data_IF_271679861699
#
_entry.id   IF_271679861699
#
_cell.length_a   1.000
_cell.length_b   1.000
_cell.length_c   1.000
_cell.angle_alpha   90.00
_cell.angle_beta   90.00
_cell.angle_gamma   90.00
#
_symmetry.space_group_name_H-M   'P 1'
#
loop_
_entity.id
_entity.type
_entity.pdbx_description
1 polymer ?
#
# COMPACT_ATOMS: atom_id res chain seq x y z
N UNK A 1 -20.51 0.64 -3.22
CA UNK A 1 -20.49 -1.34 -3.42
C UNK A 1 -18.94 -0.93 -2.53
N UNK A 2 -18.89 -2.31 -1.87
CA UNK A 2 -17.46 -2.83 -1.70
C UNK A 2 -16.74 -3.11 -2.57
N UNK A 3 -15.29 -2.55 -2.87
CA UNK A 3 -14.25 -3.10 -3.76
C UNK A 3 -14.12 -4.69 -3.53
N UNK A 4 -14.52 -5.62 -3.07
CA UNK A 4 -14.77 -6.85 -2.35
C UNK A 4 -16.24 -7.75 -3.43
N UNK A 5 -17.08 -6.46 -3.92
CA UNK A 5 -18.09 -6.91 -4.55
C UNK A 5 -18.13 -6.78 -6.20
N UNK A 6 -17.00 -6.23 -6.52
CA UNK A 6 -17.40 -6.55 -8.25
C UNK A 6 -16.47 -7.89 -8.65
N UNK A 7 -17.13 -8.20 -8.85
CA UNK A 7 -16.99 -9.33 -10.20
C UNK A 7 -16.02 -9.24 -11.20
N UNK A 8 -14.27 -9.13 -10.92
CA UNK A 8 -13.47 -8.84 -12.16
C UNK A 8 -13.32 -10.52 -12.77
N UNK A 9 -13.44 -10.05 -14.14
CA UNK A 9 -13.88 -11.30 -14.77
C UNK A 9 -12.47 -12.02 -15.14
N UNK A 10 -12.16 -13.24 -15.50
CA UNK A 10 -11.28 -14.55 -14.89
C UNK A 10 -10.16 -14.04 -16.27
N UNK A 11 -10.51 -13.46 -17.14
CA UNK A 11 -9.58 -12.75 -18.02
C UNK A 11 -8.74 -11.59 -17.72
N UNK A 12 -9.07 -10.71 -16.36
CA UNK A 12 -8.66 -9.54 -15.98
C UNK A 12 -7.04 -9.83 -15.75
N UNK A 13 -6.22 -9.30 -16.43
CA UNK A 13 -4.80 -8.91 -16.26
C UNK A 13 -4.69 -7.65 -15.94
N UNK A 14 -4.34 -7.12 -14.88
CA UNK A 14 -3.59 -5.92 -14.60
C UNK A 14 -2.29 -5.56 -15.74
N UNK A 15 -2.25 -5.00 -16.46
CA UNK A 15 -1.63 -4.62 -17.66
C UNK A 15 0.12 -4.25 -17.42
N UNK A 16 0.02 -5.29 -15.84
CA UNK A 16 1.96 -5.09 -15.36
C UNK A 16 2.86 -5.21 -16.05
N UNK A 17 2.45 -6.30 -17.68
CA UNK A 17 3.65 -7.04 -18.42
C UNK A 17 3.14 -6.66 -19.82
N UNK A 18 2.08 -6.37 -20.37
CA UNK A 18 2.10 -5.94 -21.56
C UNK A 18 1.58 -4.73 -21.67
N UNK A 19 2.60 -3.78 -22.18
CA UNK A 19 2.55 -2.20 -22.10
C UNK A 19 2.26 -2.12 -23.99
N UNK A 20 2.66 -3.25 -24.73
CA UNK A 20 2.85 -2.15 -26.43
C UNK A 20 1.78 -4.06 -26.91
N UNK A 21 0.79 -3.37 -27.50
CA UNK A 21 -0.20 -4.48 -28.11
C UNK A 21 -0.04 -4.63 -29.37
N UNK A 22 -0.17 -5.81 -30.28
CA UNK A 22 -0.47 -5.90 -31.39
C UNK A 22 -1.77 -5.45 -31.36
N UNK A 23 -2.37 -5.45 -32.78
CA UNK A 23 -3.88 -5.39 -33.36
C UNK A 23 -4.98 -6.03 -32.58
N UNK A 24 -4.40 -7.15 -32.30
CA UNK A 24 -5.37 -8.95 -32.41
C UNK A 24 -5.70 -8.53 -30.55
N UNK A 25 -4.48 -8.53 -30.18
CA UNK A 25 -4.42 -8.08 -28.32
C UNK A 25 -4.92 -7.24 -28.04
N UNK A 26 -4.82 -5.67 -28.76
CA UNK A 26 -5.63 -4.42 -28.59
C UNK A 26 -7.26 -4.38 -28.33
N UNK A 27 -7.70 -5.00 -29.78
CA UNK A 27 -8.85 -5.49 -30.07
C UNK A 27 -9.63 -6.30 -28.79
N UNK A 28 -9.07 -7.20 -28.28
CA UNK A 28 -9.24 -7.51 -27.02
C UNK A 28 -9.19 -7.19 -25.92
N UNK A 29 -8.45 -6.25 -25.55
CA UNK A 29 -8.35 -5.44 -24.49
C UNK A 29 -9.55 -4.10 -24.42
N UNK A 30 -9.87 -4.08 -25.52
CA UNK A 30 -10.56 -2.92 -25.61
C UNK A 30 -12.31 -3.19 -25.48
N UNK A 31 -12.53 -4.62 -26.20
CA UNK A 31 -13.73 -5.39 -25.55
C UNK A 31 -13.61 -5.56 -24.47
N UNK A 32 -12.29 -6.04 -23.72
CA UNK A 32 -12.50 -6.70 -22.24
C UNK A 32 -12.82 -5.43 -20.84
N UNK A 33 -12.27 -4.09 -21.93
CA UNK A 33 -12.71 -3.13 -20.81
C UNK A 33 -14.74 -2.03 -21.12
N UNK A 34 -14.73 -2.87 -21.79
CA UNK A 34 -16.04 -2.21 -22.32
C UNK A 34 -16.42 -1.32 -23.15
N UNK A 35 -15.53 -0.83 -23.89
CA UNK A 35 -15.53 0.13 -24.46
C UNK A 35 -15.66 0.31 -25.74
N UNK A 36 -16.91 -0.93 -26.12
CA UNK A 36 -17.46 -1.10 -27.38
C UNK A 36 -19.54 -0.53 -27.13
N UNK A 37 -19.28 0.26 -28.05
CA UNK A 37 -20.53 0.70 -28.33
C UNK A 37 -22.13 -0.54 -28.65
N UNK A 38 -21.33 -2.09 -29.04
CA UNK A 38 -22.16 -2.57 -29.15
C UNK A 38 -21.64 -3.86 -30.46
N UNK A 39 -21.86 -4.86 -30.70
CA UNK A 39 -20.83 -5.93 -31.49
C UNK A 39 -20.29 -5.63 -33.03
N UNK A 40 -20.56 -4.14 -33.44
CA UNK A 40 -20.44 -3.79 -34.60
C UNK A 40 -19.14 -2.29 -34.67
N UNK A 41 -18.94 -2.18 -33.35
CA UNK A 41 -18.19 -1.07 -33.44
C UNK A 41 -16.62 -1.79 -33.84
N UNK A 42 -16.26 -0.64 -35.00
CA UNK A 42 -14.94 -0.46 -35.86
C UNK A 42 -13.45 0.09 -34.99
N UNK A 43 -12.64 -0.81 -34.22
CA UNK A 43 -11.79 -0.04 -33.48
C UNK A 43 -10.85 0.61 -34.49
N UNK A 44 -11.27 0.58 -35.93
CA UNK A 44 -9.77 1.26 -36.68
C UNK A 44 -9.78 2.61 -36.67
N UNK A 45 -11.39 3.30 -36.53
CA UNK A 45 -11.09 4.68 -36.43
C UNK A 45 -10.67 5.14 -35.63
N UNK A 46 -9.95 4.71 -34.34
CA UNK A 46 -9.24 4.59 -33.03
C UNK A 46 -7.94 4.99 -33.17
N UNK A 47 -7.16 4.00 -34.11
CA UNK A 47 -6.22 3.49 -34.19
C UNK A 47 -5.45 4.80 -35.20
N UNK A 48 -5.54 5.82 -34.81
CA UNK A 48 -4.70 6.75 -35.41
C UNK A 48 -3.36 6.42 -35.21
N UNK A 49 -2.56 6.50 -36.40
CA UNK A 49 -0.88 6.61 -36.86
C UNK A 49 -0.31 7.75 -36.06
N UNK A 50 -1.12 8.80 -35.65
CA UNK A 50 0.00 9.30 -34.77
C UNK A 50 -0.13 9.15 -33.34
N UNK A 51 -0.41 8.20 -33.12
CA UNK A 51 -0.82 7.62 -31.56
C UNK A 51 -0.21 6.35 -31.53
N UNK A 52 -0.34 5.50 -32.68
CA UNK A 52 0.23 4.31 -32.60
C UNK A 52 2.01 4.04 -33.21
N UNK A 53 2.87 2.97 -32.82
CA UNK A 53 4.13 3.04 -32.94
C UNK A 53 4.28 2.01 -33.70
N UNK A 54 5.79 2.70 -34.39
CA UNK A 54 6.20 2.07 -35.58
C UNK A 54 7.49 1.24 -34.97
N UNK A 55 7.55 0.48 -34.29
CA UNK A 55 8.88 -0.49 -33.97
C UNK A 55 9.68 -1.17 -34.61
N UNK A 56 10.98 -1.27 -35.00
CA UNK A 56 11.46 -1.80 -35.72
C UNK A 56 11.86 -3.22 -34.91
N UNK A 57 11.36 -4.58 -35.90
CA UNK A 57 11.08 -5.96 -35.14
C UNK A 57 12.33 -6.28 -34.51
N UNK A 58 13.50 -5.85 -34.64
CA UNK A 58 14.88 -6.38 -33.99
C UNK A 58 15.23 -5.24 -32.61
N UNK A 59 14.15 -4.41 -32.83
CA UNK A 59 14.48 -3.73 -31.42
C UNK A 59 13.65 -3.74 -30.37
N UNK A 60 12.22 -4.46 -30.53
CA UNK A 60 11.24 -5.49 -29.75
C UNK A 60 11.71 -6.83 -29.27
N UNK A 61 11.63 -6.53 -28.04
CA UNK A 61 11.85 -7.90 -27.33
C UNK A 61 10.76 -9.30 -27.49
N UNK A 62 11.01 -9.86 -28.58
CA UNK A 62 9.65 -11.17 -28.34
C UNK A 62 9.51 -12.07 -27.99
N UNK A 63 8.37 -12.71 -26.96
CA UNK A 63 8.50 -13.55 -26.28
C UNK A 63 9.07 -14.68 -26.82
N UNK A 64 9.40 -14.82 -28.14
CA UNK A 64 9.82 -16.25 -28.59
C UNK A 64 11.15 -16.40 -28.78
N UNK A 65 12.11 -14.86 -29.18
CA UNK A 65 13.12 -14.51 -29.40
C UNK A 65 14.41 -14.57 -28.68
N UNK A 66 15.53 -15.30 -28.93
CA UNK A 66 16.64 -14.73 -27.78
C UNK A 66 17.42 -13.73 -27.86
N UNK A 67 18.35 -13.10 -27.29
CA UNK A 67 18.44 -11.76 -27.64
C UNK A 67 19.88 -11.73 -26.86
N UNK A 68 21.51 -11.38 -27.40
CA UNK A 68 22.48 -11.12 -26.50
C UNK A 68 22.36 -10.11 -25.98
N UNK A 69 23.39 -10.01 -24.85
CA UNK A 69 22.92 -9.13 -24.01
C UNK A 69 23.76 -7.76 -24.20
N UNK A 70 24.42 -7.13 -25.47
CA UNK A 70 24.60 -6.17 -25.90
C UNK A 70 23.29 -5.34 -27.07
N UNK A 71 22.36 -6.80 -27.73
CA UNK A 71 21.10 -6.24 -28.10
C UNK A 71 19.89 -5.44 -26.88
N UNK A 72 20.03 -6.20 -25.72
CA UNK A 72 19.05 -5.87 -24.56
C UNK A 72 19.43 -4.54 -24.10
N UNK A 73 20.62 -4.49 -23.98
CA UNK A 73 21.26 -3.24 -23.35
C UNK A 73 21.09 -2.14 -24.54
N UNK A 74 20.97 -1.92 -25.73
CA UNK A 74 20.75 -1.19 -26.67
C UNK A 74 19.31 -0.39 -26.63
N UNK A 75 18.76 -1.31 -26.22
CA UNK A 75 17.17 -1.66 -26.36
C UNK A 75 16.73 -0.10 -24.51
N UNK A 76 17.10 -0.45 -23.73
CA UNK A 76 17.48 -0.38 -22.36
C UNK A 76 17.52 0.98 -22.73
N UNK A 77 18.95 1.63 -23.28
CA UNK A 77 19.09 3.16 -23.64
C UNK A 77 18.67 3.82 -24.78
N UNK A 78 18.24 3.27 -25.58
CA UNK A 78 17.68 4.08 -26.92
C UNK A 78 16.03 4.39 -26.67
N UNK A 79 15.56 5.29 -26.81
CA UNK A 79 13.81 5.71 -27.13
C UNK A 79 12.90 5.65 -28.16
N UNK A 80 11.88 4.27 -27.65
CA UNK A 80 11.22 3.58 -28.03
C UNK A 80 10.06 4.37 -28.93
N UNK A 81 9.75 5.35 -29.02
CA UNK A 81 9.01 6.24 -29.70
C UNK A 81 9.87 6.93 -30.68
N UNK A 82 10.64 7.18 -31.07
CA UNK A 82 11.16 7.55 -32.06
C UNK A 82 12.07 6.99 -33.37
N UNK A 83 11.49 5.70 -33.46
CA UNK A 83 11.91 5.08 -34.83
C UNK A 83 11.29 5.14 -36.50
N UNK A 84 11.86 5.19 -37.23
CA UNK A 84 12.24 5.81 -38.34
C UNK A 84 10.79 5.56 -39.31
N UNK A 85 10.66 6.46 -40.19
CA UNK A 85 9.10 6.01 -41.12
C UNK A 85 9.49 5.28 -42.37
N UNK A 86 10.50 4.81 -42.63
CA UNK A 86 10.71 4.02 -43.76
C UNK A 86 11.49 2.45 -43.84
N UNK A 87 10.32 1.57 -43.10
CA UNK A 87 10.56 0.22 -42.88
C UNK A 87 9.11 -0.79 -42.97
N UNK A 88 9.29 -1.85 -43.09
CA UNK A 88 8.39 -2.95 -42.83
C UNK A 88 8.32 -3.24 -41.57
N UNK A 89 7.97 -2.35 -40.49
CA UNK A 89 7.61 -2.15 -39.29
C UNK A 89 6.37 -2.52 -38.68
N UNK A 90 6.12 -3.15 -37.94
CA UNK A 90 4.66 -3.22 -37.22
C UNK A 90 4.11 -2.27 -36.63
N UNK A 91 2.62 -2.26 -36.51
CA UNK A 91 2.24 -0.96 -35.57
C UNK A 91 2.12 -1.91 -34.44
N UNK A 92 2.48 -1.36 -33.15
CA UNK A 92 2.27 -1.71 -32.36
C UNK A 92 0.93 -0.17 -31.19
N UNK A 93 0.44 -0.53 -30.31
CA UNK A 93 -0.51 0.10 -29.97
C UNK A 93 -0.31 0.60 -28.55
N UNK A 94 0.04 1.31 -27.79
CA UNK A 94 0.80 1.27 -26.08
C UNK A 94 -1.21 0.88 -25.63
N UNK A 95 -1.06 0.37 -23.99
CA UNK A 95 -1.99 0.74 -23.48
C UNK A 95 -2.73 1.57 -23.20
N UNK A 96 -2.23 3.16 -22.72
CA UNK A 96 -2.95 4.20 -22.96
C UNK A 96 -4.09 4.58 -24.00
N UNK A 97 -3.50 4.26 -25.30
CA UNK A 97 -4.74 4.41 -25.94
C UNK A 97 -6.48 3.96 -25.61
N UNK A 98 -6.53 3.06 -24.89
CA UNK A 98 -7.74 2.74 -24.22
C UNK A 98 -8.59 3.59 -23.63
N UNK A 99 -7.51 4.69 -22.69
CA UNK A 99 -7.68 6.09 -22.05
C UNK A 99 -8.25 6.55 -23.16
N UNK A 100 -7.50 7.35 -24.36
CA UNK A 100 -7.97 7.77 -24.97
C UNK A 100 -9.23 7.38 -25.80
N UNK A 101 -9.53 6.62 -26.11
CA UNK A 101 -10.64 6.22 -26.89
C UNK A 101 -11.85 6.16 -25.42
N UNK A 102 -11.24 6.08 -24.32
CA UNK A 102 -12.60 6.28 -23.31
C UNK A 102 -13.42 7.68 -23.31
N UNK A 103 -11.79 8.59 -23.41
CA UNK A 103 -12.22 9.87 -23.60
C UNK A 103 -13.09 10.34 -24.93
N UNK A 104 -12.57 9.98 -26.20
CA UNK A 104 -13.14 10.04 -27.31
C UNK A 104 -14.53 9.97 -27.08
N UNK A 105 -14.98 8.60 -26.61
CA UNK A 105 -16.10 8.20 -26.67
C UNK A 105 -17.60 8.44 -25.85
N UNK A 106 -16.71 9.32 -24.60
CA UNK A 106 -17.02 9.95 -23.72
C UNK A 106 -17.47 9.18 -22.58
N UNK A 107 -17.08 8.27 -22.43
CA UNK A 107 -16.89 7.00 -21.35
C UNK A 107 -16.69 7.59 -19.80
N UNK A 108 -16.30 8.73 -19.83
CA UNK A 108 -15.42 9.99 -18.85
C UNK A 108 -15.88 10.91 -19.17
N UNK A 109 -16.25 11.62 -18.03
CA UNK A 109 -16.99 12.92 -17.94
C UNK A 109 -15.79 13.94 -17.32
N UNK A 110 -15.43 15.27 -18.36
CA UNK A 110 -15.16 15.89 -17.79
C UNK A 110 -13.73 16.28 -18.42
N UNK A 111 -12.80 15.16 -18.74
CA UNK A 111 -11.52 15.09 -19.17
C UNK A 111 -11.78 15.22 -21.12
N UNK A 112 -11.52 16.46 -21.38
CA UNK A 112 -11.44 16.90 -22.34
C UNK A 112 -9.82 16.10 -23.26
N UNK A 113 -10.20 15.86 -24.70
CA UNK A 113 -8.99 15.16 -25.63
C UNK A 113 -8.08 16.56 -25.69
N UNK A 114 -8.17 17.59 -25.91
CA UNK A 114 -6.98 18.47 -26.09
C UNK A 114 -6.15 18.40 -24.42
N UNK A 115 -6.39 18.47 -23.28
CA UNK A 115 -5.94 18.36 -22.26
C UNK A 115 -5.12 16.94 -22.10
N UNK A 116 -5.66 15.76 -22.62
CA UNK A 116 -5.28 14.27 -22.47
C UNK A 116 -3.71 14.60 -23.70
N UNK A 117 -4.27 15.00 -24.27
CA UNK A 117 -3.19 15.40 -25.96
C UNK A 117 -2.12 16.46 -25.28
N UNK A 118 -2.05 17.03 -24.36
CA UNK A 118 -1.27 18.11 -23.37
C UNK A 118 -0.31 17.01 -22.58
N UNK A 119 -0.61 16.28 -21.85
CA UNK A 119 -0.08 15.06 -20.91
C UNK A 119 0.42 13.60 -21.90
N UNK A 120 0.26 13.67 -23.28
CA UNK A 120 0.53 12.49 -24.08
C UNK A 120 2.31 12.34 -24.20
N UNK A 121 2.71 13.25 -24.14
CA UNK A 121 4.52 12.54 -23.56
C UNK A 121 4.69 11.81 -22.66
N UNK A 122 3.72 11.88 -21.31
CA UNK A 122 4.36 11.48 -20.07
C UNK A 122 3.84 9.91 -20.23
N UNK A 123 2.61 9.56 -20.66
CA UNK A 123 1.92 8.28 -21.03
C UNK A 123 2.82 8.06 -21.94
N UNK A 124 3.35 8.12 -22.98
CA UNK A 124 4.55 7.90 -23.87
C UNK A 124 5.94 7.17 -23.00
N UNK A 125 6.59 8.01 -22.25
CA UNK A 125 7.77 8.02 -21.33
C UNK A 125 7.46 6.74 -20.34
N UNK A 126 6.14 6.93 -19.32
CA UNK A 126 5.73 6.06 -18.69
C UNK A 126 5.61 4.50 -19.46
N UNK A 127 4.89 4.82 -20.15
CA UNK A 127 4.61 3.37 -20.81
C UNK A 127 6.69 2.23 -21.66
N UNK A 128 7.05 3.45 -22.04
CA UNK A 128 8.52 2.87 -21.93
C UNK A 128 9.03 2.52 -20.98
N UNK A 129 9.52 3.84 -19.84
CA UNK A 129 9.52 3.45 -18.38
C UNK A 129 9.21 1.59 -18.05
N UNK A 130 8.03 1.23 -17.89
CA UNK A 130 7.45 0.30 -17.45
C UNK A 130 7.79 -0.73 -18.47
N UNK A 131 7.90 -0.72 -20.32
CA UNK A 131 8.62 -1.69 -20.87
C UNK A 131 9.65 -2.19 -20.52
N UNK A 132 10.40 -1.08 -20.45
CA UNK A 132 12.64 -1.91 -19.64
C UNK A 132 12.34 -2.37 -18.53
N UNK A 133 11.80 -1.33 -17.60
CA UNK A 133 11.97 -2.57 -16.42
C UNK A 133 11.33 -3.66 -16.39
N UNK A 134 10.42 -3.88 -17.15
CA UNK A 134 10.10 -5.08 -17.54
C UNK A 134 10.64 -6.08 -17.79
N UNK A 135 11.56 -6.14 -19.08
CA UNK A 135 12.89 -6.47 -19.83
C UNK A 135 13.66 -6.58 -18.70
N UNK A 136 14.09 -5.64 -17.87
CA UNK A 136 15.05 -6.08 -16.96
C UNK A 136 14.53 -7.02 -16.05
N UNK A 137 13.44 -6.74 -15.23
CA UNK A 137 13.38 -7.87 -14.60
C UNK A 137 12.99 -9.53 -15.01
N UNK A 138 12.27 -9.69 -15.82
CA UNK A 138 12.39 -11.09 -16.85
C UNK A 138 13.65 -11.03 -18.10
N UNK A 139 14.79 -10.83 -18.10
CA UNK A 139 15.94 -10.63 -18.95
C UNK A 139 16.05 -12.22 -19.09
N UNK A 140 15.54 -13.25 -18.29
CA UNK A 140 15.87 -14.94 -18.43
C UNK A 140 15.07 -14.98 -19.35
N UNK A 141 13.54 -14.84 -19.69
CA UNK A 141 12.84 -14.63 -20.93
C UNK A 141 13.35 -14.37 -21.71
N UNK A 142 14.75 -13.44 -22.14
CA UNK A 142 14.95 -12.94 -23.49
C UNK A 142 16.70 -13.44 -23.73
N UNK A 143 17.38 -13.71 -22.86
CA UNK A 143 18.62 -14.40 -23.00
C UNK A 143 18.82 -15.40 -23.18
N UNK A 144 20.20 -15.41 -24.35
CA UNK A 144 20.64 -16.79 -25.13
C UNK A 144 20.88 -17.28 -23.52
N UNK A 145 20.39 -18.93 -23.59
CA UNK A 145 20.83 -19.74 -22.45
C UNK A 145 21.98 -19.77 -22.14
N UNK A 146 23.25 -19.25 -23.14
CA UNK A 146 24.81 -19.05 -22.34
C UNK A 146 24.57 -18.11 -21.37
N UNK A 147 24.10 -17.70 -20.78
CA UNK A 147 23.81 -16.09 -20.02
C UNK A 147 22.84 -16.69 -19.01
N UNK A 148 22.35 -17.58 -18.65
CA UNK A 148 21.68 -18.19 -17.23
C UNK A 148 22.40 -18.18 -16.22
N UNK A 149 23.67 -18.35 -15.87
CA UNK A 149 24.53 -18.72 -15.01
C UNK A 149 24.48 -17.47 -14.59
N UNK A 150 24.76 -16.14 -14.84
CA UNK A 150 24.76 -14.76 -15.10
C UNK A 150 23.60 -13.69 -15.08
N UNK A 151 22.42 -14.40 -14.75
CA UNK A 151 21.84 -13.41 -15.47
C UNK A 151 21.47 -12.49 -14.41
N UNK A 152 21.46 -12.02 -12.88
CA UNK A 152 21.52 -11.75 -12.00
C UNK A 152 22.40 -10.65 -12.11
N UNK A 153 23.75 -10.32 -12.22
CA UNK A 153 24.49 -9.72 -12.74
C UNK A 153 24.33 -8.93 -13.86
N UNK A 154 23.71 -9.67 -14.85
CA UNK A 154 23.29 -8.56 -16.26
C UNK A 154 22.23 -7.78 -15.47
N UNK A 155 21.16 -8.56 -14.66
CA UNK A 155 20.16 -7.29 -14.31
C UNK A 155 20.60 -6.55 -14.14
N UNK A 156 21.74 -6.54 -12.93
CA UNK A 156 22.17 -5.72 -12.47
C UNK A 156 22.69 -4.36 -13.07
N UNK A 157 23.54 -4.82 -14.27
CA UNK A 157 23.89 -3.71 -15.05
C UNK A 157 22.91 -3.26 -16.11
N UNK A 158 22.02 -4.25 -16.36
CA UNK A 158 20.89 -3.47 -17.19
C UNK A 158 20.05 -2.38 -16.67
N UNK A 159 20.25 -2.48 -15.43
CA UNK A 159 19.30 -1.79 -14.16
C UNK A 159 20.11 -0.66 -14.04
N UNK A 160 21.91 -0.21 -13.95
CA UNK A 160 22.34 0.66 -13.79
C UNK A 160 22.34 1.70 -15.12
N UNK A 161 22.18 1.40 -16.25
CA UNK A 161 21.74 1.41 -17.70
C UNK A 161 20.49 2.02 -17.89
N UNK A 162 19.72 1.51 -17.09
CA UNK A 162 18.32 2.16 -16.87
C UNK A 162 18.14 3.63 -16.48
N UNK A 163 19.13 3.48 -14.92
CA UNK A 163 19.08 4.45 -14.22
C UNK A 163 19.49 5.82 -15.23
N UNK A 164 20.30 5.75 -15.95
CA UNK A 164 20.89 6.49 -17.14
C UNK A 164 20.46 7.18 -17.50
N UNK A 165 19.40 6.00 -18.53
CA UNK A 165 18.23 7.08 -19.23
C UNK A 165 16.97 7.08 -18.18
N UNK A 166 16.50 7.28 -17.16
CA UNK A 166 15.75 8.45 -16.39
C UNK A 166 16.71 9.62 -16.14
N UNK A 167 17.70 9.78 -15.87
CA UNK A 167 18.46 11.18 -15.54
C UNK A 167 18.36 11.89 -16.96
N UNK A 168 18.63 11.32 -18.69
CA UNK A 168 18.10 11.89 -19.75
C UNK A 168 16.95 12.52 -20.12
N UNK A 169 15.96 11.34 -19.32
CA UNK A 169 14.26 12.30 -19.56
C UNK A 169 14.15 13.46 -19.55
N UNK A 170 14.65 14.53 -18.42
CA UNK A 170 14.26 15.72 -18.79
C UNK A 170 12.95 16.17 -18.25
N UNK A 171 12.09 15.27 -17.77
CA UNK A 171 11.34 16.04 -16.61
C UNK A 171 11.27 17.01 -15.87
N UNK A 172 10.59 18.38 -15.26
CA UNK A 172 10.78 18.75 -14.51
C UNK A 172 9.61 18.64 -13.19
N UNK A 173 10.01 18.41 -12.15
CA UNK A 173 9.16 18.46 -11.12
C UNK A 173 8.05 19.03 -11.08
N UNK A 174 7.50 20.32 -11.49
CA UNK A 174 6.64 21.03 -11.43
C UNK A 174 5.65 20.06 -12.67
N UNK A 175 6.57 19.43 -13.97
CA UNK A 175 6.10 19.15 -15.02
C UNK A 175 5.05 18.22 -14.51
N UNK A 176 5.75 17.09 -13.69
CA UNK A 176 5.68 15.46 -12.80
C UNK A 176 4.19 15.91 -11.84
N UNK A 177 4.01 16.70 -11.06
CA UNK A 177 2.81 17.15 -10.18
C UNK A 177 1.36 17.61 -11.03
N UNK A 178 1.93 18.37 -12.42
CA UNK A 178 0.80 18.56 -13.31
C UNK A 178 0.23 17.36 -13.55
N UNK A 179 1.33 16.37 -14.14
CA UNK A 179 0.80 15.08 -14.76
C UNK A 179 0.05 14.74 -13.89
N UNK A 180 1.28 14.21 -12.33
CA UNK A 180 -0.35 13.50 -11.54
C UNK A 180 -1.14 13.96 -10.91
N UNK A 181 -1.56 15.14 -10.74
CA UNK A 181 -2.88 15.90 -11.17
C UNK A 181 -3.92 15.74 -11.86
N UNK A 182 -3.62 15.74 -12.99
CA UNK A 182 -4.08 15.20 -14.40
C UNK A 182 -4.36 13.71 -14.16
N UNK A 183 -3.70 12.94 -13.82
CA UNK A 183 -3.65 11.36 -14.17
C UNK A 183 -4.71 10.52 -12.75
N UNK A 184 -4.39 11.89 -11.18
CA UNK A 184 -5.57 11.59 -10.50
C UNK A 184 -7.13 11.99 -10.86
N UNK A 185 -7.33 13.21 -11.19
CA UNK A 185 -8.25 13.60 -11.37
C UNK A 185 -8.96 12.77 -12.46
N UNK A 186 -8.32 12.02 -13.62
CA UNK A 186 -8.77 10.95 -14.47
C UNK A 186 -8.97 9.89 -13.59
N UNK A 187 -8.30 8.98 -12.79
CA UNK A 187 -8.81 7.96 -12.26
C UNK A 187 -9.65 7.85 -11.06
N UNK A 188 -10.20 9.55 -10.53
CA UNK A 188 -11.56 9.62 -10.24
C UNK A 188 -12.69 9.76 -10.81
N UNK A 189 -12.77 10.41 -12.11
CA UNK A 189 -13.91 10.48 -13.15
C UNK A 189 -13.54 8.82 -13.66
N UNK A 190 -12.87 8.36 -14.00
CA UNK A 190 -12.83 6.62 -14.23
C UNK A 190 -14.12 5.93 -13.15
N UNK A 191 -13.61 6.31 -11.86
CA UNK A 191 -14.22 5.36 -10.63
C UNK A 191 -15.63 5.86 -10.63
N UNK A 192 -15.91 7.44 -11.20
CA UNK A 192 -17.45 7.56 -10.81
C UNK A 192 -18.33 7.09 -12.17
N UNK A 193 -17.39 6.94 -13.26
CA UNK A 193 -17.92 5.97 -13.90
C UNK A 193 -18.13 4.78 -14.58
N UNK A 194 -17.65 3.81 -13.07
CA UNK A 194 -17.73 2.78 -13.03
C UNK A 194 -16.52 1.71 -14.06
N UNK A 195 -15.60 2.61 -14.56
CA UNK A 195 -14.14 2.13 -15.12
C UNK A 195 -13.32 1.55 -14.46
N UNK A 196 -13.47 1.05 -13.21
CA UNK A 196 -12.34 -0.30 -13.03
C UNK A 196 -11.47 -0.28 -13.22
N UNK A 197 -11.51 -1.15 -14.55
CA UNK A 197 -10.00 -1.84 -15.74
C UNK A 197 -9.27 -0.92 -16.11
N UNK A 198 -9.90 0.25 -16.50
CA UNK A 198 -9.46 1.36 -16.95
C UNK A 198 -8.72 2.05 -15.75
N UNK A 199 -9.38 2.30 -14.37
CA UNK A 199 -8.79 3.19 -13.31
C UNK A 199 -7.55 2.66 -12.66
N UNK A 200 -7.42 0.89 -12.80
CA UNK A 200 -6.63 0.20 -11.77
C UNK A 200 -5.05 0.60 -12.98
N UNK A 201 -5.71 0.56 -14.30
CA UNK A 201 -4.55 0.27 -15.09
C UNK A 201 -3.81 1.98 -14.92
N UNK A 202 -5.15 2.62 -14.77
CA UNK A 202 -4.43 4.07 -15.00
C UNK A 202 -3.33 4.30 -13.41
N UNK A 203 -3.51 3.60 -12.14
CA UNK A 203 -2.93 3.43 -10.94
C UNK A 203 -1.31 3.32 -11.26
N UNK A 204 -1.03 2.97 -12.09
CA UNK A 204 0.34 2.34 -12.58
C UNK A 204 0.80 3.27 -12.84
N UNK A 205 0.35 4.09 -13.96
CA UNK A 205 1.02 5.70 -14.46
C UNK A 205 1.45 7.08 -13.07
N UNK A 206 -0.03 6.66 -12.20
CA UNK A 206 0.47 7.33 -11.21
C UNK A 206 1.42 6.58 -10.36
N UNK A 207 1.62 5.70 -10.12
CA UNK A 207 2.86 4.95 -9.19
C UNK A 207 4.02 4.68 -9.66
N UNK A 208 4.56 4.86 -11.37
CA UNK A 208 5.70 5.01 -12.11
C UNK A 208 5.72 6.53 -11.77
N UNK A 209 5.00 7.43 -11.93
CA UNK A 209 4.79 9.12 -11.54
C UNK A 209 5.26 9.14 -10.50
N UNK A 210 4.70 8.96 -9.02
CA UNK A 210 5.13 9.27 -7.80
C UNK A 210 6.61 8.82 -7.48
N UNK A 211 6.72 7.23 -8.55
CA UNK A 211 8.74 6.68 -8.25
C UNK A 211 9.50 8.16 -9.49
N UNK A 212 9.26 8.16 -10.22
CA UNK A 212 9.85 10.00 -11.11
C UNK A 212 10.11 10.71 -9.85
N UNK A 213 8.66 11.11 -9.23
CA UNK A 213 9.14 12.34 -8.03
C UNK A 213 10.22 11.75 -7.41
N UNK A 214 10.59 10.80 -6.61
CA UNK A 214 11.21 10.13 -5.87
C UNK A 214 12.67 10.53 -6.22
N UNK A 215 13.08 10.16 -7.32
CA UNK A 215 13.78 9.63 -8.04
C UNK A 215 14.70 11.36 -8.48
N UNK A 216 13.40 12.23 -8.62
CA UNK A 216 14.28 14.18 -8.29
C UNK A 216 14.20 13.83 -7.29
N UNK A 217 14.15 13.04 -5.76
CA UNK A 217 14.53 13.83 -4.32
C UNK A 217 13.27 14.55 -3.94
N UNK A 218 11.75 14.19 -4.88
CA UNK A 218 11.04 14.65 -3.79
C UNK A 218 10.65 13.96 -2.75
N UNK A 219 10.16 14.13 -1.40
CA UNK A 219 9.99 12.59 -0.28
C UNK A 219 8.39 12.55 -0.97
N UNK A 220 8.26 11.41 -0.21
CA UNK A 220 6.89 10.55 -0.19
C UNK A 220 5.60 11.61 0.40
N UNK A 221 6.18 12.20 1.32
CA UNK A 221 5.40 12.96 2.26
C UNK A 221 4.59 14.37 1.87
N UNK A 222 5.55 14.87 0.72
CA UNK A 222 5.82 15.92 -0.21
C UNK A 222 4.82 15.86 -1.26
N UNK A 223 5.01 14.47 -1.65
CA UNK A 223 4.43 14.16 -2.73
C UNK A 223 2.66 14.19 -2.65
N UNK A 224 2.10 13.43 -1.53
CA UNK A 224 1.13 13.35 -1.36
C UNK A 224 0.68 13.92 -0.61
N UNK A 225 0.98 15.41 0.05
CA UNK A 225 0.60 16.81 0.42
C UNK A 225 -0.17 17.59 -0.81
N UNK A 226 0.96 17.73 -1.99
CA UNK A 226 0.92 18.61 -3.07
C UNK A 226 -0.21 18.07 -3.90
N UNK A 227 -0.40 16.96 -3.83
CA UNK A 227 -1.08 16.08 -5.26
C UNK A 227 -2.58 16.90 -4.65
N UNK A 228 -2.76 17.75 -5.47
CA UNK A 228 -4.70 18.13 -5.35
C UNK A 228 -5.15 18.66 -3.65
N UNK A 229 -3.83 19.22 -3.91
CA UNK A 229 -3.73 20.31 -2.15
C UNK A 229 -4.59 21.12 -2.21
N UNK A 230 -5.53 21.29 -3.30
CA UNK A 230 -7.09 22.03 -3.30
C UNK A 230 -7.85 21.22 -2.56
N UNK A 231 -7.96 20.41 -3.14
CA UNK A 231 -9.30 19.00 -3.04
C UNK A 231 -8.79 18.60 -1.30
N UNK A 232 -9.02 19.55 -0.23
CA UNK A 232 -9.01 19.09 1.33
C UNK A 232 -9.93 18.08 1.44
N UNK A 233 -9.75 17.25 1.53
CA UNK A 233 -10.12 16.22 2.73
C UNK A 233 -9.52 15.46 3.95
N UNK A 234 -9.92 15.13 4.63
CA UNK A 234 -9.05 14.39 6.30
C UNK A 234 -8.11 13.77 5.65
N UNK A 235 -7.50 13.24 4.61
CA UNK A 235 -7.08 12.40 4.24
C UNK A 235 -6.19 13.05 2.77
N UNK A 236 -5.01 13.01 2.72
CA UNK A 236 -4.52 12.96 1.31
C UNK A 236 -4.93 12.06 0.00
N UNK A 237 -5.20 12.11 -0.98
CA UNK A 237 -6.19 12.00 -2.02
C UNK A 237 -5.28 10.58 -2.52
N UNK A 238 -4.31 11.02 -2.63
CA UNK A 238 -3.02 9.49 -2.88
C UNK A 238 -3.19 7.90 -2.51
N UNK A 239 -3.78 8.29 -0.91
CA UNK A 239 -3.95 7.10 0.07
C UNK A 239 -5.23 6.12 -0.48
N UNK A 240 -6.14 6.77 -1.12
CA UNK A 240 -7.19 5.77 -2.07
C UNK A 240 -6.55 5.05 -3.24
N UNK A 241 -5.57 4.86 -3.68
CA UNK A 241 -4.45 4.28 -4.75
C UNK A 241 -3.18 3.53 -4.33
N UNK A 242 -2.73 3.97 -3.46
CA UNK A 242 -1.65 3.43 -2.88
C UNK A 242 -1.42 4.59 -1.42
N UNK A 243 -1.66 3.72 -0.41
CA UNK A 243 -1.24 3.76 1.48
C UNK A 243 -0.11 3.78 1.64
N UNK A 244 0.35 5.31 1.67
CA UNK A 244 1.82 5.75 2.36
C UNK A 244 0.88 5.37 3.95
N UNK A 245 1.85 4.70 4.71
CA UNK A 245 1.07 4.70 6.16
C UNK A 245 1.46 5.42 7.26
N UNK A 246 3.07 5.91 6.84
CA UNK A 246 3.55 7.11 7.80
C UNK A 246 2.39 7.92 7.70
N UNK A 247 2.42 8.67 6.51
CA UNK A 247 1.32 9.72 6.54
C UNK A 247 0.39 9.62 6.35
N UNK A 248 -0.42 8.75 6.55
CA UNK A 248 -1.73 7.84 7.40
C UNK A 248 -1.71 8.23 8.23
N UNK A 249 -1.17 7.83 9.56
CA UNK A 249 -1.07 7.85 10.73
C UNK A 249 -1.07 9.16 11.47
N UNK A 250 -0.14 9.61 10.54
CA UNK A 250 -0.15 11.54 10.71
C UNK A 250 -1.25 12.24 10.64
N UNK A 251 -1.70 12.41 9.74
CA UNK A 251 -3.28 12.44 9.28
C UNK A 251 -4.29 12.14 10.14
N UNK A 252 -4.27 10.89 10.28
CA UNK A 252 -5.72 10.00 11.74
C UNK A 252 -5.24 10.41 13.01
N UNK A 253 -4.06 11.73 13.07
CA UNK A 253 -3.60 11.74 14.63
C UNK A 253 -4.82 11.76 15.75
N UNK A 254 -5.65 12.08 15.15
CA UNK A 254 -7.34 12.77 16.59
C UNK A 254 -7.68 11.71 16.90
N UNK A 255 -7.46 10.06 16.22
CA UNK A 255 -8.25 8.92 16.69
C UNK A 255 -7.14 8.68 17.84
N UNK A 256 -5.40 9.12 17.86
CA UNK A 256 -5.34 8.82 18.91
C UNK A 256 -5.90 9.54 19.88
N UNK A 257 -6.44 10.75 20.33
CA UNK A 257 -7.16 11.70 21.42
C UNK A 257 -7.59 10.41 22.19
N UNK A 258 -8.85 9.36 22.12
CA UNK A 258 -9.07 8.62 23.29
C UNK A 258 -8.13 8.06 24.18
N UNK A 259 -6.80 7.71 23.71
CA UNK A 259 -5.86 7.11 24.38
C UNK A 259 -5.13 7.82 24.98
N UNK A 260 -4.90 9.28 24.51
CA UNK A 260 -3.97 10.30 25.76
C UNK A 260 -4.14 10.43 27.20
N UNK A 261 -5.71 10.46 27.05
CA UNK A 261 -5.79 10.50 28.59
C UNK A 261 -5.36 9.49 29.22
N UNK A 262 -5.41 8.36 29.20
CA UNK A 262 -5.09 6.95 29.87
C UNK A 262 -3.37 6.65 30.00
N UNK A 263 -2.60 7.06 28.69
CA UNK A 263 -1.28 7.38 28.80
C UNK A 263 -0.78 8.48 30.16
N UNK A 264 -1.35 9.63 29.99
CA UNK A 264 -1.03 10.21 30.61
C UNK A 264 -0.82 9.74 32.55
N UNK A 265 -2.73 9.63 32.40
CA UNK A 265 -3.00 8.53 33.60
C UNK A 265 -1.77 7.53 34.72
N UNK A 266 -1.71 6.52 33.20
CA UNK A 266 -0.84 5.44 33.67
C UNK A 266 0.74 5.65 34.24
N UNK A 267 1.45 6.51 33.31
CA UNK A 267 2.82 7.09 33.34
C UNK A 267 2.74 8.63 33.98
N UNK A 268 1.46 9.36 35.05
CA UNK A 268 2.17 10.56 35.42
C UNK A 268 2.54 11.54 34.76
N UNK A 269 2.36 11.51 33.49
CA UNK A 269 3.21 12.72 32.65
C UNK A 269 1.84 13.38 32.16
N UNK A 270 2.42 14.44 31.56
CA UNK A 270 1.10 16.03 30.80
C UNK A 270 2.09 15.57 29.37
N UNK A 271 1.43 15.05 28.22
CA UNK A 271 1.82 15.40 27.01
C UNK A 271 0.80 15.16 26.29
N UNK A 272 1.00 16.32 25.38
CA UNK A 272 0.22 16.67 24.15
C UNK A 272 -0.44 15.59 23.13
N UNK A 273 -1.15 15.55 22.09
CA UNK A 273 -1.65 14.47 21.20
C UNK A 273 -0.18 14.48 20.45
N UNK A 274 0.54 15.81 19.77
CA UNK A 274 1.30 15.59 18.82
C UNK A 274 2.67 15.41 19.37
N UNK A 275 2.87 15.24 20.92
CA UNK A 275 4.35 14.87 21.32
C UNK A 275 3.90 12.79 21.53
N UNK A 276 2.53 12.31 21.43
CA UNK A 276 2.29 10.63 21.71
C UNK A 276 2.00 10.39 20.30
N UNK A 277 1.72 10.93 19.38
CA UNK A 277 1.33 10.72 18.17
C UNK A 277 2.83 10.75 17.48
N UNK A 278 3.83 11.74 17.77
CA UNK A 278 5.62 11.39 17.29
C UNK A 278 6.06 10.50 17.92
N UNK A 279 5.74 10.29 19.02
CA UNK A 279 6.53 8.85 19.85
C UNK A 279 5.80 7.57 19.26
N UNK A 280 4.56 7.34 18.82
CA UNK A 280 4.45 6.41 18.13
C UNK A 280 4.84 6.01 16.60
N UNK A 281 4.95 7.59 16.18
CA UNK A 281 5.03 7.53 14.64
C UNK A 281 6.91 7.34 14.28
N UNK A 282 7.62 7.78 15.60
CA UNK A 282 8.85 7.00 15.10
C UNK A 282 9.92 6.34 15.12
N UNK A 283 9.39 5.13 14.78
CA UNK A 283 9.24 3.59 14.44
C UNK A 283 8.90 2.80 13.69
N UNK A 284 9.22 2.71 12.47
CA UNK A 284 8.48 2.26 10.89
C UNK A 284 8.25 1.18 11.22
N UNK A 285 8.36 0.44 12.25
CA UNK A 285 7.96 -1.13 12.58
C UNK A 285 6.94 -1.35 13.22
N UNK A 286 6.47 0.25 13.78
CA UNK A 286 4.56 0.32 13.99
C UNK A 286 3.59 0.79 13.04
N UNK A 287 4.00 1.22 12.13
CA UNK A 287 3.38 1.81 10.54
C UNK A 287 2.48 0.97 10.76
N UNK A 288 2.69 -0.62 10.44
CA UNK A 288 1.46 -2.05 10.01
C UNK A 288 0.30 -1.68 11.10
N UNK A 289 1.56 -2.09 12.48
CA UNK A 289 0.06 -1.66 13.88
C UNK A 289 -0.55 -0.35 14.05
N UNK A 290 -0.15 0.27 13.66
CA UNK A 290 -0.89 1.68 13.96
C UNK A 290 -1.89 1.89 12.44
N UNK A 291 -1.58 1.52 11.37
CA UNK A 291 -2.72 1.37 10.16
C UNK A 291 -3.42 0.48 10.91
N UNK A 292 -3.60 -0.72 10.85
CA UNK A 292 -4.30 -1.80 11.09
C UNK A 292 -5.09 -1.40 12.50
N UNK A 293 -4.84 -0.71 13.51
CA UNK A 293 -6.00 -0.56 14.50
C UNK A 293 -6.64 1.03 13.90
N UNK A 294 -6.00 2.05 12.99
CA UNK A 294 -7.08 2.71 12.60
C UNK A 294 -7.68 2.35 11.92
N UNK A 295 -7.90 1.56 10.97
CA UNK A 295 -8.66 0.63 9.99
C UNK A 295 -10.08 0.22 10.84
N UNK A 296 -9.23 -0.57 11.82
CA UNK A 296 -10.02 -1.17 12.79
C UNK A 296 -11.36 0.01 13.45
N UNK A 297 -10.43 1.29 14.15
CA UNK A 297 -11.93 2.29 14.10
C UNK A 297 -12.72 2.42 13.55
N UNK A 298 -12.30 2.94 11.90
CA UNK A 298 -12.78 3.54 10.69
C UNK A 298 -14.22 2.58 10.62
N UNK A 299 -13.88 1.15 10.71
CA UNK A 299 -14.56 -0.16 10.66
C UNK A 299 -15.45 0.20 12.06
N UNK A 300 -15.44 0.19 13.11
CA UNK A 300 -15.68 0.14 13.86
C UNK A 300 -17.33 1.57 13.96
N UNK A 301 -16.87 2.70 13.71
CA UNK A 301 -17.47 3.66 13.49
C UNK A 301 -18.51 3.48 12.10
N UNK A 302 -18.12 3.00 11.37
CA UNK A 302 -18.39 3.14 9.66
C UNK A 302 -19.98 1.40 10.16
N UNK A 303 -19.79 1.17 11.04
CA UNK A 303 -20.90 -0.22 10.70
C UNK A 303 -20.73 -1.04 10.52
N UNK A 304 -19.53 -0.94 8.67
CA UNK A 304 -18.95 -2.17 8.70
C UNK A 304 -18.67 -3.21 8.75
N UNK A 305 -19.20 -4.66 8.77
CA UNK A 305 -18.96 -5.56 10.58
C UNK A 305 -18.50 -6.83 9.29
N UNK A 306 -17.34 -7.19 8.69
CA UNK A 306 -17.13 -8.48 8.45
C UNK A 306 -16.37 -8.83 9.53
N UNK A 307 -17.23 -10.20 10.75
CA UNK A 307 -15.95 -10.29 11.27
C UNK A 307 -14.61 -11.21 11.20
N UNK A 308 -14.63 -11.57 9.98
CA UNK A 308 -13.32 -12.03 9.59
C UNK A 308 -12.15 -10.97 8.93
N UNK A 309 -12.37 -9.89 8.85
CA UNK A 309 -11.59 -9.01 8.22
C UNK A 309 -11.40 -8.14 9.45
N UNK A 310 -12.28 -8.00 10.36
CA UNK A 310 -11.80 -7.30 11.66
C UNK A 310 -11.23 -8.34 12.55
N UNK A 311 -11.52 -9.54 12.66
CA UNK A 311 -10.69 -10.70 13.35
C UNK A 311 -9.30 -10.45 12.95
N UNK A 312 -9.01 -10.39 11.54
CA UNK A 312 -7.74 -10.34 11.19
C UNK A 312 -6.99 -9.21 11.73
N UNK A 313 -7.46 -8.04 11.06
CA UNK A 313 -7.41 -6.75 11.82
C UNK A 313 -6.79 -6.96 13.25
N UNK A 314 -7.46 -7.16 14.13
CA UNK A 314 -7.26 -7.24 15.56
C UNK A 314 -5.86 -8.21 16.01
N UNK A 315 -6.40 -9.69 15.30
CA UNK A 315 -5.19 -10.07 15.19
C UNK A 315 -3.64 -9.97 14.41
N UNK A 316 -3.75 -8.48 13.76
CA UNK A 316 -2.38 -8.12 13.49
C UNK A 316 -2.05 -7.18 14.28
N UNK A 317 -2.94 -6.31 14.84
CA UNK A 317 -2.21 -5.52 16.22
C UNK A 317 -2.10 -6.45 17.08
N UNK A 318 -2.69 -7.13 17.77
CA UNK A 318 -2.54 -7.67 18.66
C UNK A 318 -1.02 -8.62 18.97
N UNK A 319 -0.87 -9.77 18.19
CA UNK A 319 0.01 -10.64 17.93
C UNK A 319 0.85 -9.67 17.45
N UNK A 320 0.62 -8.76 16.71
CA UNK A 320 2.22 -8.05 16.08
C UNK A 320 3.50 -7.42 17.00
N UNK A 321 3.04 -7.14 18.24
CA UNK A 321 3.22 -6.75 19.18
C UNK A 321 4.55 -7.27 19.73
N UNK A 322 3.78 -8.63 20.01
CA UNK A 322 4.63 -9.68 20.49
C UNK A 322 6.40 -9.45 20.02
N UNK A 323 6.67 -9.79 18.91
CA UNK A 323 7.92 -8.96 17.67
C UNK A 323 8.52 -8.27 18.12
N UNK A 324 7.85 -7.25 18.22
CA UNK A 324 8.27 -5.73 18.80
C UNK A 324 8.34 -5.83 19.77
N UNK A 325 8.00 -5.90 21.18
CA UNK A 325 8.38 -6.10 22.53
C UNK A 325 9.73 -7.29 22.80
N UNK A 326 9.60 -8.70 21.97
CA UNK A 326 10.68 -9.34 22.16
C UNK A 326 11.82 -8.66 21.71
N UNK A 327 12.01 -8.18 20.20
CA UNK A 327 13.06 -7.41 19.29
C UNK A 327 13.34 -6.22 20.40
N UNK A 328 12.68 -5.22 20.82
CA UNK A 328 13.30 -4.30 21.30
C UNK A 328 14.14 -4.28 23.12
N UNK A 329 13.34 -5.37 23.59
CA UNK A 329 14.00 -5.68 24.80
C UNK A 329 14.91 -6.82 24.81
N UNK A 330 15.51 -7.11 23.49
CA UNK A 330 16.31 -7.92 23.45
C UNK A 330 16.39 -9.46 24.20
N UNK A 331 14.97 -10.10 24.58
CA UNK A 331 14.51 -10.96 25.24
C UNK A 331 13.95 -12.25 24.44
N UNK A 332 15.00 -13.13 24.90
CA UNK A 332 14.58 -14.40 24.44
C UNK A 332 13.76 -16.09 25.14
N UNK A 333 13.06 -14.97 26.53
CA UNK A 333 12.05 -15.87 27.08
C UNK A 333 11.28 -15.73 26.44
N UNK A 334 10.01 -16.22 27.95
CA UNK A 334 8.06 -16.34 27.09
C UNK A 334 7.83 -14.62 27.47
N UNK A 335 6.87 -14.43 26.91
CA UNK A 335 6.21 -12.99 26.47
C UNK A 335 5.91 -12.67 27.85
N UNK A 336 5.22 -13.61 28.98
CA UNK A 336 5.36 -12.92 30.28
C UNK A 336 6.82 -12.20 31.14
N UNK A 337 7.63 -12.74 30.73
CA UNK A 337 9.02 -12.67 31.37
C UNK A 337 9.39 -11.58 30.73
N UNK A 338 9.27 -10.75 29.75
CA UNK A 338 9.45 -10.12 28.40
C UNK A 338 8.74 -8.38 28.81
N UNK A 339 7.21 -8.90 28.98
CA UNK A 339 6.54 -8.06 29.50
C UNK A 339 6.98 -7.47 30.42
N UNK A 340 7.22 -8.32 31.98
CA UNK A 340 7.70 -7.71 33.08
C UNK A 340 9.11 -6.65 33.21
N UNK A 341 10.12 -6.92 31.69
CA UNK A 341 10.77 -6.09 31.97
C UNK A 341 10.84 -4.28 31.72
N UNK A 342 9.34 -4.02 31.10
CA UNK A 342 8.80 -2.81 31.22
C UNK A 342 8.46 -2.35 32.27
N UNK A 343 8.35 -3.41 33.69
CA UNK A 343 8.29 -2.39 35.12
C UNK A 343 9.19 -3.10 35.55
N UNK A 344 10.13 -3.16 36.04
CA UNK A 344 11.35 -4.32 36.87
C UNK A 344 10.68 -3.69 37.98
N UNK A 345 10.75 -5.08 39.40
CA UNK A 345 10.71 -5.62 40.20
C UNK A 345 8.90 -5.45 40.67
N UNK A 346 8.02 -5.11 40.21
CA UNK A 346 6.45 -5.04 40.31
C UNK A 346 6.18 -6.35 40.79
N UNK A 347 5.66 -6.60 42.23
CA UNK A 347 4.94 -7.68 42.63
C UNK A 347 3.54 -8.07 42.11
N UNK A 348 3.03 -6.72 41.45
CA UNK A 348 1.57 -7.21 40.73
C UNK A 348 1.02 -8.02 40.12
N UNK A 349 2.79 -8.45 39.13
CA UNK A 349 2.34 -9.01 37.93
C UNK A 349 2.23 -10.87 37.84
N UNK A 350 2.66 -11.34 39.35
CA UNK A 350 2.49 -12.69 39.35
C UNK A 350 1.19 -12.63 39.97
N UNK A 351 0.44 -11.86 40.66
CA UNK A 351 -0.70 -12.02 41.07
C UNK A 351 -1.96 -11.87 40.00
N UNK A 352 -1.20 -10.83 39.13
CA UNK A 352 -2.77 -10.75 37.99
C UNK A 352 -2.24 -11.55 36.62
N UNK A 353 -1.41 -12.05 36.75
CA UNK A 353 -0.82 -12.99 35.58
C UNK A 353 -1.36 -14.48 35.92
N UNK A 354 -1.35 -14.87 37.50
CA UNK A 354 -2.44 -15.84 38.10
C UNK A 354 -4.13 -16.04 37.50
N UNK A 355 -4.40 -14.96 37.51
CA UNK A 355 -6.18 -14.40 37.78
C UNK A 355 -6.41 -15.48 36.40
N UNK A 356 -5.96 -15.31 35.67
CA UNK A 356 -6.46 -16.34 33.90
C UNK A 356 -5.50 -17.32 34.15
N UNK A 357 -6.25 -18.87 34.35
CA UNK A 357 -5.31 -19.51 33.19
C UNK A 357 -5.30 -20.37 32.17
N UNK A 358 -3.81 -20.49 31.33
CA UNK A 358 -3.80 -21.06 30.01
C UNK A 358 -5.00 -21.84 29.82
N UNK A 359 -5.37 -22.84 30.64
CA UNK A 359 -6.49 -24.34 30.66
C UNK A 359 -7.87 -23.39 30.36
N UNK A 360 -8.22 -22.29 31.07
CA UNK A 360 -9.41 -22.01 30.93
C UNK A 360 -10.37 -22.51 29.80
N UNK A 361 -11.79 -22.46 29.80
CA UNK A 361 -12.20 -22.29 28.65
C UNK A 361 -12.41 -21.28 27.73
N UNK A 362 -12.63 -20.78 27.23
CA UNK A 362 -12.47 -19.72 26.04
C UNK A 362 -13.47 -18.80 26.48
N UNK A 363 -14.90 -19.15 26.94
CA UNK A 363 -15.55 -18.01 27.78
C UNK A 363 -15.14 -18.09 28.97
N UNK A 364 -14.84 -18.88 29.92
CA UNK A 364 -13.89 -18.57 31.08
C UNK A 364 -13.04 -17.39 30.91
N UNK A 365 -12.07 -17.65 30.54
CA UNK A 365 -10.93 -16.80 30.00
C UNK A 365 -11.34 -15.06 29.70
N UNK A 366 -12.67 -14.50 28.85
CA UNK A 366 -13.51 -13.65 28.32
C UNK A 366 -13.78 -12.68 29.20
N UNK A 367 -14.49 -13.83 30.24
CA UNK A 367 -14.98 -13.30 31.65
C UNK A 367 -14.43 -12.98 32.96
N UNK A 368 -13.17 -13.38 33.09
CA UNK A 368 -11.88 -13.27 33.54
C UNK A 368 -10.75 -12.40 33.37
N UNK A 369 -10.56 -12.02 31.56
CA UNK A 369 -10.41 -10.80 31.68
C UNK A 369 -11.36 -9.47 31.76
N UNK A 370 -12.48 -9.67 31.42
CA UNK A 370 -13.29 -9.02 31.85
C UNK A 370 -13.49 -8.03 33.27
N UNK A 371 -13.46 -8.90 33.98
CA UNK A 371 -13.45 -8.88 35.53
C UNK A 371 -12.08 -8.37 35.91
N UNK A 372 -10.71 -8.84 35.58
CA UNK A 372 -9.68 -7.97 35.54
C UNK A 372 -9.61 -6.44 34.70
N UNK A 373 -10.43 -6.07 34.10
CA UNK A 373 -10.74 -5.05 33.32
C UNK A 373 -11.09 -4.06 34.43
N UNK A 374 -12.23 -4.57 34.59
CA UNK A 374 -13.33 -3.81 35.29
C UNK A 374 -12.47 -3.37 37.40
N UNK A 375 -12.39 -4.52 37.56
CA UNK A 375 -12.07 -4.32 39.01
C UNK A 375 -10.36 -4.41 39.28
N UNK A 376 -9.68 -3.77 38.49
CA UNK A 376 -8.07 -3.77 38.89
C UNK A 376 -8.28 -2.25 38.74
N UNK A 377 -7.12 -1.62 38.89
CA UNK A 377 -6.66 0.11 39.01
C UNK A 377 -6.14 -0.03 38.12
N UNK A 378 -6.50 1.40 37.58
CA UNK A 378 -5.33 1.63 35.88
C UNK A 378 -4.03 1.79 36.57
N UNK A 379 -3.30 0.55 35.93
CA UNK A 379 -1.62 0.66 36.09
C UNK A 379 -1.02 0.09 34.84
N UNK A 380 0.33 0.50 34.85
CA UNK A 380 1.00 -0.07 33.65
C UNK A 380 0.63 -1.77 33.77
N UNK A 381 1.07 -2.31 35.22
CA UNK A 381 1.13 -4.59 35.42
C UNK A 381 -0.63 -4.40 34.75
N UNK A 382 -1.79 -3.28 34.99
CA UNK A 382 -3.00 -4.03 34.55
C UNK A 382 -2.58 -4.51 32.89
N UNK A 383 -2.57 -3.39 32.00
CA UNK A 383 -2.70 -3.17 30.94
C UNK A 383 -1.55 -4.14 30.09
N UNK A 384 -0.50 -4.50 30.98
CA UNK A 384 0.17 -5.67 30.55
C UNK A 384 -0.26 -7.02 30.84
N UNK A 385 -1.12 -7.46 31.54
CA UNK A 385 -1.57 -8.49 32.12
C UNK A 385 -2.93 -8.57 31.04
N UNK A 386 -3.45 -7.12 30.88
CA UNK A 386 -4.65 -6.89 30.06
C UNK A 386 -4.46 -7.54 28.11
N UNK A 387 -3.19 -7.11 27.54
CA UNK A 387 -2.41 -7.18 26.84
C UNK A 387 -2.27 -8.76 26.28
N UNK A 388 -0.92 -9.49 27.61
CA UNK A 388 -1.06 -10.68 27.47
C UNK A 388 -1.91 -11.89 28.02
N UNK A 389 -2.76 -11.85 28.63
CA UNK A 389 -4.15 -12.69 28.08
C UNK A 389 -5.52 -12.37 27.03
N UNK A 390 -5.42 -11.57 26.45
CA UNK A 390 -6.16 -10.87 25.21
C UNK A 390 -5.65 -11.46 23.87
N UNK A 391 -3.93 -11.58 23.74
CA UNK A 391 -2.46 -12.00 22.76
C UNK A 391 -3.17 -13.56 22.68
N UNK A 392 -2.57 -13.95 24.13
CA UNK A 392 -3.19 -15.70 24.63
C UNK A 392 -4.80 -16.39 23.83
N UNK A 393 -5.91 -15.40 24.63
CA UNK A 393 -7.05 -15.62 23.99
C UNK A 393 -6.82 -15.89 22.26
N UNK A 394 -6.75 -14.70 21.97
CA UNK A 394 -6.57 -14.56 20.23
C UNK A 394 -5.55 -15.64 19.46
N UNK A 395 -4.51 -16.13 20.22
CA UNK A 395 -3.87 -17.23 19.20
C UNK A 395 -4.62 -18.40 19.15
N UNK A 396 -5.53 -18.89 19.74
CA UNK A 396 -6.26 -19.99 19.66
C UNK A 396 -7.12 -20.03 18.18
N UNK A 397 -7.59 -21.31 18.03
CA UNK A 397 -8.44 -21.03 16.85
C UNK A 397 -9.76 -21.22 17.00
N UNK A 398 -10.06 -21.37 18.24
CA UNK A 398 -11.73 -21.22 18.13
C UNK A 398 -12.28 -20.30 18.84
N UNK A 399 -11.87 -18.71 18.83
CA UNK A 399 -12.30 -17.82 19.24
C UNK A 399 -14.34 -17.65 19.30
N UNK A 400 -14.28 -16.96 20.00
CA UNK A 400 -15.64 -15.88 20.31
C UNK A 400 -15.37 -14.32 19.37
N UNK A 401 -15.15 -13.98 18.55
CA UNK A 401 -14.95 -12.45 18.21
C UNK A 401 -15.94 -11.58 18.37
N UNK A 402 -17.09 -11.79 18.23
CA UNK A 402 -18.29 -11.00 19.01
C UNK A 402 -18.59 -10.77 20.22
N UNK A 403 -18.37 -11.76 20.91
CA UNK A 403 -17.84 -11.61 22.26
C UNK A 403 -16.61 -10.68 23.09
N UNK A 404 -15.78 -11.25 22.00
CA UNK A 404 -14.57 -10.31 22.10
C UNK A 404 -14.68 -9.07 21.96
N UNK A 405 -15.43 -8.58 20.52
CA UNK A 405 -15.66 -7.19 20.24
C UNK A 405 -16.90 -6.28 21.13
N UNK A 406 -17.66 -7.08 21.72
CA UNK A 406 -18.88 -6.46 22.18
C UNK A 406 -19.38 -6.44 23.86
N UNK A 407 -18.57 -7.38 24.22
CA UNK A 407 -18.74 -8.32 25.86
C UNK A 407 -20.43 -8.67 25.51
N UNK A 408 -20.72 -9.09 26.85
CA UNK A 408 -22.19 -9.51 26.88
C UNK A 408 -23.16 -8.68 26.88
N UNK A 409 -22.82 -7.36 27.26
CA UNK A 409 -23.98 -6.13 27.56
C UNK A 409 -24.05 -5.39 26.19
N UNK A 410 -23.26 -5.64 24.93
CA UNK A 410 -23.08 -4.87 23.38
C UNK A 410 -21.79 -3.67 23.82
N UNK A 411 -20.90 -3.49 25.26
CA UNK A 411 -20.25 -2.46 25.07
C UNK A 411 -18.67 -3.32 24.42
N UNK A 412 -18.13 -2.39 24.16
CA UNK A 412 -16.76 -2.16 23.97
C UNK A 412 -15.43 -2.29 24.44
N UNK A 413 -16.39 -3.13 25.87
CA UNK A 413 -15.13 -3.21 27.05
C UNK A 413 -13.81 -3.37 26.91
N UNK A 414 -13.71 -5.08 26.57
CA UNK A 414 -12.27 -5.14 26.45
C UNK A 414 -11.54 -5.29 25.44
N UNK A 415 -12.31 -4.76 24.09
CA UNK A 415 -11.72 -4.82 22.59
C UNK A 415 -10.96 -3.48 22.79
N UNK A 416 -11.88 -2.16 23.99
CA UNK A 416 -11.30 -1.05 24.23
C UNK A 416 -9.90 -0.99 24.84
N UNK A 417 -10.17 -1.82 25.73
CA UNK A 417 -9.03 -2.14 27.22
C UNK A 417 -7.82 -2.70 26.31
N UNK A 418 -7.65 -3.81 25.30
CA UNK A 418 -6.49 -4.28 24.62
C UNK A 418 -6.30 -3.49 23.63
N UNK A 419 -6.74 -2.48 22.69
CA UNK A 419 -6.17 -1.34 22.30
C UNK A 419 -5.59 -0.50 22.72
N UNK A 420 -5.96 0.10 24.06
CA UNK A 420 -5.43 0.90 25.05
C UNK A 420 -4.21 0.28 25.79
N UNK A 421 -4.57 -1.08 25.97
CA UNK A 421 -2.99 -1.54 26.29
C UNK A 421 -1.48 -1.99 25.32
N UNK A 422 -2.25 -1.99 23.97
CA UNK A 422 -1.35 -2.23 22.74
C UNK A 422 -0.47 -0.80 22.68
N UNK A 423 -1.24 0.51 22.90
CA UNK A 423 -0.96 1.86 22.79
C UNK A 423 0.06 2.19 23.85
N UNK A 424 0.10 1.59 24.99
CA UNK A 424 0.40 1.86 26.33
C UNK A 424 1.85 1.31 26.32
N UNK A 425 1.83 -0.17 25.49
CA UNK A 425 3.14 -0.86 25.40
C UNK A 425 3.77 0.05 24.76
N UNK A 426 3.54 0.16 23.36
CA UNK A 426 3.96 0.61 21.89
C UNK A 426 4.57 2.41 22.20
N UNK A 427 3.92 2.76 23.51
CA UNK A 427 4.51 4.28 23.73
C UNK A 427 5.75 3.96 24.91
N UNK A 428 5.60 2.98 25.92
CA UNK A 428 6.77 2.90 26.80
C UNK A 428 7.55 1.75 26.16
N UNK A 429 7.88 1.42 25.39
CA UNK A 429 8.96 0.84 24.33
C UNK A 429 9.75 1.99 24.11
N UNK A 430 9.46 2.78 23.06
CA UNK A 430 10.30 4.12 22.84
C UNK A 430 10.85 4.67 23.74
N UNK A 431 9.85 5.39 24.90
CA UNK A 431 10.53 6.27 25.92
C UNK A 431 11.39 5.48 26.93
N UNK A 432 11.20 4.19 27.08
CA UNK A 432 12.62 3.69 27.52
C UNK A 432 13.85 3.24 27.12
N UNK A 433 13.66 3.61 25.34
CA UNK A 433 15.06 3.71 24.50
C UNK A 433 15.78 5.24 24.93
N UNK A 434 14.95 6.35 25.28
CA UNK A 434 15.36 7.53 25.59
C UNK A 434 16.05 7.46 26.65
N UNK A 435 15.71 6.61 27.42
CA UNK A 435 15.96 6.72 28.81
C UNK A 435 17.43 6.14 29.00
N UNK A 436 17.90 5.02 27.95
CA UNK A 436 19.19 4.24 27.81
C UNK A 436 19.92 5.38 27.49
N UNK A 437 19.61 5.56 26.42
CA UNK A 437 20.44 6.90 25.65
C UNK A 437 20.54 7.84 26.07
N UNK A 438 20.25 8.54 27.18
CA UNK A 438 20.49 9.78 27.83
C UNK A 438 21.94 9.23 29.18
N UNK A 439 21.74 7.98 29.19
CA UNK A 439 22.17 7.14 30.60
C UNK A 439 24.07 6.90 29.64
N UNK A 440 23.82 7.13 28.23
CA UNK A 440 25.56 6.73 27.88
C UNK A 440 25.79 8.17 27.14
#
# INVERSE_FOLDING_TARGET
>A
MSLFEIDIHKDFQILNTDVFLNREKFEKYYKSNNLNDGYKDDISEYLLEDLSLKVYHDLFVMSNFRYDVEEISSIIQSNLYLSNTDSKEEILYPEWMLFFIAIIKKKVSFIHEKEFREYLKYFKHIAEIRYKRYIIRNADNFLHYKYYKKSDDIKDSLYSEFLEYLTDSKFTTEELFSFLNFIYSFHFQLKENEKYKLMWNLETYIIETVKLLLDNGISMTEIYLKTHESMRGTYSVLHDIHTYKPLYVEESKNYFQSHLSKINNVFQIDITLDTFTNVLTSNEKYNDILFSYLELLKRFNANKRSEDVMGAMIKGVVLGIEEVVKDTLNCQSGLFDCLKQLKKGSHKFNKLHKQINLYDSNELQLCKLEKLILQEEDSLEKYLMIYYHARNYLAHNNIDMNKFFWGEDGNKTIISNVIDSVMIILYKLETMKDEKNKNV
#
